data_IF_892209627075
#
_entry.id   IF_892209627075
#
_cell.length_a   1.000
_cell.length_b   1.000
_cell.length_c   1.000
_cell.angle_alpha   90.00
_cell.angle_beta   90.00
_cell.angle_gamma   90.00
#
_symmetry.space_group_name_H-M   'P 1'
#
loop_
_entity.id
_entity.type
_entity.pdbx_description
1 polymer ?
#
# COMPACT_ATOMS: atom_id res chain seq x y z
N UNK A 1 -7.98 -19.40 -25.36
CA UNK A 1 -6.61 -20.02 -24.85
C UNK A 1 -5.77 -18.73 -24.04
N UNK A 2 -4.68 -18.33 -23.13
CA UNK A 2 -4.27 -16.58 -22.69
C UNK A 2 -3.10 -16.77 -23.66
N UNK A 3 -3.30 -15.21 -23.84
CA UNK A 3 -2.48 -14.33 -24.26
C UNK A 3 -1.20 -14.60 -24.19
N UNK A 4 -0.30 -14.15 -25.21
CA UNK A 4 1.38 -13.92 -24.65
C UNK A 4 1.76 -12.73 -25.41
N UNK A 5 2.45 -11.53 -24.49
CA UNK A 5 3.14 -10.51 -25.64
C UNK A 5 3.78 -10.76 -26.90
N UNK A 6 4.30 -11.59 -26.95
CA UNK A 6 4.83 -12.15 -28.66
C UNK A 6 3.89 -12.30 -28.85
N UNK A 7 2.50 -12.86 -29.41
CA UNK A 7 1.59 -12.78 -29.45
C UNK A 7 1.00 -11.53 -30.04
N UNK A 8 0.77 -10.81 -29.15
CA UNK A 8 0.56 -9.11 -29.49
C UNK A 8 1.62 -8.42 -29.92
N UNK A 9 2.55 -8.56 -30.11
CA UNK A 9 3.66 -7.54 -30.20
C UNK A 9 4.56 -8.12 -31.67
N UNK A 10 3.94 -9.37 -32.40
CA UNK A 10 4.03 -10.03 -33.82
C UNK A 10 2.93 -9.71 -34.62
N UNK A 11 1.48 -9.72 -34.33
CA UNK A 11 0.05 -9.85 -34.81
C UNK A 11 -0.07 -8.17 -35.71
N UNK A 12 -0.50 -8.08 -36.82
CA UNK A 12 -0.76 -7.13 -36.99
C UNK A 12 -1.75 -6.15 -36.40
N UNK A 13 -1.70 -4.67 -36.74
CA UNK A 13 -2.45 -3.86 -36.14
C UNK A 13 -4.04 -4.09 -35.82
N UNK A 14 -4.54 -4.71 -36.89
CA UNK A 14 -6.00 -5.45 -36.94
C UNK A 14 -6.22 -6.42 -35.50
N UNK A 15 -5.60 -7.42 -35.85
CA UNK A 15 -5.41 -8.78 -35.08
C UNK A 15 -4.92 -7.67 -33.55
N UNK A 16 -4.45 -7.12 -33.66
CA UNK A 16 -3.83 -6.55 -32.26
C UNK A 16 -5.51 -6.12 -31.47
N UNK A 17 -5.64 -5.29 -32.17
CA UNK A 17 -7.16 -4.61 -31.59
C UNK A 17 -8.64 -5.74 -31.22
N UNK A 18 -8.16 -7.32 -32.02
CA UNK A 18 -9.67 -7.60 -31.38
C UNK A 18 -8.42 -8.38 -30.72
N UNK A 19 -7.17 -8.98 -30.41
CA UNK A 19 -7.13 -9.66 -29.04
C UNK A 19 -7.55 -8.59 -27.85
N UNK A 20 -7.62 -7.01 -27.95
CA UNK A 20 -7.48 -6.36 -26.89
C UNK A 20 -8.73 -5.58 -26.82
N UNK A 21 -9.64 -6.35 -27.45
CA UNK A 21 -10.74 -5.58 -27.44
C UNK A 21 -12.08 -6.31 -26.41
N UNK A 22 -12.29 -5.08 -25.65
CA UNK A 22 -13.33 -5.29 -24.22
C UNK A 22 -12.65 -4.81 -23.32
N UNK A 23 -11.14 -4.27 -23.35
CA UNK A 23 -10.64 -4.22 -22.21
C UNK A 23 -11.32 -2.63 -21.36
N UNK A 24 -11.70 -1.96 -22.45
CA UNK A 24 -12.10 -0.46 -22.47
C UNK A 24 -13.69 -0.32 -22.63
N UNK A 25 -14.50 0.03 -22.01
CA UNK A 25 -16.19 -0.26 -22.45
C UNK A 25 -16.42 0.56 -23.67
N UNK A 26 -16.26 -0.34 -25.26
CA UNK A 26 -17.02 0.69 -25.96
C UNK A 26 -16.01 1.80 -26.86
N UNK A 27 -14.46 1.66 -26.23
CA UNK A 27 -13.60 2.61 -26.35
C UNK A 27 -12.40 2.22 -27.39
N UNK A 28 -12.16 1.44 -27.82
CA UNK A 28 -11.33 0.72 -29.26
C UNK A 28 -9.98 1.44 -29.13
N UNK A 29 -10.55 2.92 -29.38
CA UNK A 29 -9.08 3.92 -29.44
C UNK A 29 -7.79 4.09 -28.62
N UNK A 30 -8.34 3.37 -27.40
CA UNK A 30 -7.29 3.07 -26.02
C UNK A 30 -6.40 2.39 -26.85
N UNK A 31 -6.65 1.15 -27.42
CA UNK A 31 -5.91 0.64 -27.77
C UNK A 31 -5.15 0.72 -29.14
N UNK A 32 -6.07 1.43 -30.05
CA UNK A 32 -5.07 1.66 -31.08
C UNK A 32 -4.75 2.52 -30.87
N UNK A 33 -4.24 3.14 -29.81
CA UNK A 33 -3.36 4.63 -29.53
C UNK A 33 -2.02 3.93 -29.09
N UNK A 34 -2.12 2.94 -27.82
CA UNK A 34 -1.71 2.34 -27.49
C UNK A 34 -0.38 1.59 -28.06
N UNK A 35 -0.83 1.03 -29.33
CA UNK A 35 -0.09 0.15 -29.95
C UNK A 35 0.86 0.87 -30.73
N UNK A 36 0.85 2.28 -30.97
CA UNK A 36 2.20 2.97 -30.81
C UNK A 36 3.91 2.85 -30.31
N UNK A 37 3.41 2.15 -28.73
CA UNK A 37 4.45 1.93 -27.99
C UNK A 37 4.66 0.39 -28.07
N UNK A 38 4.63 -0.34 -29.27
CA UNK A 38 5.14 -1.87 -29.54
C UNK A 38 6.16 -1.80 -29.68
N UNK A 39 7.27 -2.76 -29.80
CA UNK A 39 6.98 -4.01 -28.97
C UNK A 39 6.70 -3.95 -27.17
N UNK A 40 5.54 -4.33 -26.33
CA UNK A 40 5.84 -4.10 -25.16
C UNK A 40 6.50 -5.01 -24.43
N UNK A 41 7.06 -4.46 -23.35
CA UNK A 41 7.68 -5.14 -22.52
C UNK A 41 7.16 -6.30 -21.69
N UNK A 42 6.10 -6.19 -20.67
CA UNK A 42 5.62 -6.55 -19.89
C UNK A 42 3.96 -5.74 -19.93
N UNK A 43 3.21 -6.75 -18.89
CA UNK A 43 1.64 -5.89 -19.21
C UNK A 43 1.77 -4.69 -18.25
N UNK A 44 2.10 -4.65 -17.29
CA UNK A 44 2.45 -3.16 -16.88
C UNK A 44 3.27 -2.11 -17.83
N UNK A 45 3.46 -2.31 -18.38
CA UNK A 45 4.07 -1.90 -19.48
C UNK A 45 3.14 -1.13 -20.54
N UNK A 46 2.04 -2.27 -21.04
CA UNK A 46 0.80 -2.47 -21.81
C UNK A 46 0.29 -1.29 -21.34
N UNK A 47 0.06 -1.75 -20.20
CA UNK A 47 -1.32 -1.03 -19.35
C UNK A 47 -0.64 0.72 -18.84
N UNK A 48 0.12 0.98 -18.81
CA UNK A 48 0.89 2.31 -18.35
C UNK A 48 0.67 3.04 -20.17
N UNK A 49 0.75 2.35 -20.94
CA UNK A 49 0.51 3.00 -22.58
C UNK A 49 -0.54 3.18 -22.37
N UNK A 50 -1.44 2.11 -22.44
CA UNK A 50 -3.36 2.31 -22.44
C UNK A 50 -3.69 3.75 -21.30
N UNK A 51 -2.80 3.88 -20.17
CA UNK A 51 -3.16 5.03 -19.47
C UNK A 51 -3.21 6.41 -19.91
N UNK A 52 -2.09 6.37 -20.63
CA UNK A 52 -1.40 7.60 -21.44
C UNK A 52 -2.19 8.04 -22.64
N UNK A 53 -2.51 6.89 -23.42
CA UNK A 53 -3.64 7.04 -24.62
C UNK A 53 -5.04 7.70 -23.25
N UNK A 54 -5.40 7.45 -23.00
CA UNK A 54 -6.53 8.18 -22.22
C UNK A 54 -6.17 9.67 -21.45
N UNK A 55 -5.05 9.51 -21.06
CA UNK A 55 -4.57 10.81 -20.02
C UNK A 55 -4.28 11.76 -21.60
N UNK A 56 -3.52 11.11 -22.27
CA UNK A 56 -3.31 12.59 -23.35
C UNK A 56 -4.45 13.23 -24.57
N UNK A 57 -5.98 12.08 -24.44
CA UNK A 57 -6.71 11.85 -25.30
C UNK A 57 -7.84 13.50 -24.72
N UNK A 58 -7.37 14.17 -23.83
CA UNK A 58 -8.26 15.23 -23.21
C UNK A 58 -9.65 15.05 -22.46
N UNK A 59 -10.34 15.72 -22.05
CA UNK A 59 -11.28 15.75 -21.06
C UNK A 59 -12.54 14.94 -22.03
N UNK A 60 -12.60 15.91 -23.10
CA UNK A 60 -13.97 15.16 -23.76
C UNK A 60 -13.88 13.75 -23.58
N UNK A 61 -12.90 13.38 -24.21
CA UNK A 61 -12.71 11.76 -24.66
C UNK A 61 -12.60 11.01 -23.25
N UNK A 62 -12.35 11.60 -22.15
CA UNK A 62 -12.36 11.03 -20.84
C UNK A 62 -13.90 10.68 -20.26
N UNK A 63 -14.23 11.87 -20.27
CA UNK A 63 -16.06 11.78 -20.10
C UNK A 63 -17.07 10.75 -20.72
N UNK A 64 -16.56 10.90 -22.35
CA UNK A 64 -17.08 9.97 -23.26
C UNK A 64 -16.85 8.30 -22.83
N UNK A 65 -15.26 8.19 -22.00
CA UNK A 65 -14.91 6.99 -21.78
C UNK A 65 -15.79 6.65 -20.45
N UNK A 66 -15.73 7.47 -19.54
CA UNK A 66 -16.72 7.55 -18.55
C UNK A 66 -17.86 7.08 -18.59
N UNK A 67 -18.89 7.83 -19.92
CA UNK A 67 -20.11 7.64 -20.03
C UNK A 67 -20.33 6.28 -20.52
N UNK A 68 -19.88 5.35 -21.06
CA UNK A 68 -19.77 4.63 -21.86
C UNK A 68 -19.62 3.22 -21.13
N UNK A 69 -18.93 3.59 -19.54
CA UNK A 69 -19.03 2.47 -18.73
C UNK A 69 -20.87 2.45 -18.30
N UNK A 70 -21.25 1.69 -17.83
CA UNK A 70 -22.51 1.04 -17.25
C UNK A 70 -22.58 1.32 -15.95
N UNK A 71 -23.44 1.62 -15.50
CA UNK A 71 -24.14 2.15 -14.00
C UNK A 71 -23.95 0.64 -13.13
N UNK A 72 -23.86 1.01 -11.90
CA UNK A 72 -24.01 -0.56 -11.11
C UNK A 72 -25.21 -0.17 -10.75
N UNK A 73 -25.57 -1.79 -11.15
CA UNK A 73 -27.58 -2.30 -10.91
C UNK A 73 -27.76 -1.57 -11.97
N UNK A 74 -27.82 -0.39 -12.78
CA UNK A 74 -28.60 0.02 -13.75
C UNK A 74 -29.75 -0.71 -14.49
N UNK A 75 -30.03 0.34 -15.04
CA UNK A 75 -31.31 -0.08 -15.90
C UNK A 75 -30.80 -1.10 -17.12
N UNK A 76 -29.51 -1.01 -17.44
CA UNK A 76 -29.24 -1.92 -18.56
C UNK A 76 -28.48 -3.04 -17.61
N UNK A 77 -28.32 -3.37 -16.84
CA UNK A 77 -28.91 -4.65 -15.80
C UNK A 77 -29.74 -5.22 -15.94
N UNK A 78 -31.16 -4.58 -15.48
CA UNK A 78 -32.58 -4.85 -15.40
C UNK A 78 -33.05 -5.24 -16.64
N UNK A 79 -32.39 -4.27 -18.03
CA UNK A 79 -32.57 -4.82 -19.33
C UNK A 79 -31.81 -5.78 -19.59
N UNK A 80 -30.52 -6.57 -19.19
CA UNK A 80 -29.49 -8.09 -19.61
C UNK A 80 -28.95 -7.46 -20.73
N UNK A 81 -28.81 -6.10 -21.07
CA UNK A 81 -28.07 -5.74 -22.38
C UNK A 81 -26.57 -5.25 -21.42
N UNK A 82 -25.99 -6.03 -20.88
CA UNK A 82 -24.78 -5.52 -20.36
C UNK A 82 -23.96 -6.21 -21.17
N UNK A 83 -22.85 -5.74 -21.71
CA UNK A 83 -21.58 -6.44 -22.37
C UNK A 83 -21.00 -7.89 -21.28
N UNK A 84 -20.91 -8.87 -21.82
CA UNK A 84 -20.67 -10.00 -21.31
C UNK A 84 -19.66 -9.65 -19.68
N UNK A 85 -18.63 -8.56 -20.26
CA UNK A 85 -17.29 -8.40 -19.12
C UNK A 85 -17.93 -7.96 -17.99
N UNK A 86 -18.89 -6.70 -18.25
CA UNK A 86 -19.62 -5.67 -17.02
C UNK A 86 -20.72 -6.71 -16.55
N UNK A 87 -21.24 -7.96 -17.16
CA UNK A 87 -22.24 -9.00 -16.60
C UNK A 87 -21.70 -9.92 -15.31
N UNK A 88 -19.89 -10.19 -16.12
CA UNK A 88 -19.18 -10.97 -15.62
C UNK A 88 -19.09 -10.41 -13.66
N UNK A 89 -18.39 -8.78 -14.29
CA UNK A 89 -18.13 -8.25 -12.87
C UNK A 89 -19.32 -7.89 -12.01
N UNK A 90 -19.99 -7.15 -11.98
CA UNK A 90 -21.51 -7.00 -11.54
C UNK A 90 -21.99 -8.30 -10.74
N UNK A 91 -21.87 -9.71 -11.27
CA UNK A 91 -22.47 -10.85 -11.03
C UNK A 91 -21.19 -11.47 -9.60
N UNK A 92 -19.91 -11.33 -9.66
CA UNK A 92 -18.87 -11.51 -9.05
C UNK A 92 -19.24 -10.20 -7.64
N UNK A 93 -19.75 -9.09 -7.74
CA UNK A 93 -19.56 -8.87 -6.19
C UNK A 93 -21.08 -8.70 -6.39
N UNK A 94 -22.13 -9.66 -6.67
CA UNK A 94 -23.10 -10.31 -6.21
C UNK A 94 -24.13 -8.69 -6.16
N UNK A 95 -24.25 -7.90 -7.05
CA UNK A 95 -24.76 -7.00 -7.65
C UNK A 95 -26.30 -7.37 -8.18
N UNK A 96 -26.49 -8.42 -8.76
CA UNK A 96 -27.39 -9.36 -9.49
C UNK A 96 -28.45 -9.95 -8.06
N UNK A 97 -27.89 -9.31 -6.78
CA UNK A 97 -28.85 -10.32 -5.78
C UNK A 97 -28.44 -9.40 -4.68
N UNK A 98 -29.03 -8.13 -5.36
CA UNK A 98 -29.40 -7.10 -4.07
C UNK A 98 -30.79 -7.63 -3.37
N UNK A 99 -30.88 -7.39 -1.96
CA UNK A 99 -32.27 -6.81 -2.08
C UNK A 99 -32.64 -5.72 -2.01
N UNK A 100 -34.42 -5.65 -2.18
CA UNK A 100 -35.22 -4.16 -2.77
C UNK A 100 -34.74 -3.15 -1.69
N UNK A 101 -34.07 -2.94 -0.52
CA UNK A 101 -33.02 -2.14 0.20
C UNK A 101 -31.76 -1.74 -0.40
N UNK A 102 -31.19 -2.08 -0.55
CA UNK A 102 -30.10 -2.37 -1.45
C UNK A 102 -29.95 -2.13 -2.35
N UNK A 103 -31.02 -2.36 -3.08
CA UNK A 103 -31.22 -1.70 -4.47
C UNK A 103 -31.79 -0.15 -4.59
N UNK A 104 -32.79 -0.09 -3.93
CA UNK A 104 -33.34 1.28 -3.72
C UNK A 104 -32.38 2.14 -3.62
N UNK A 105 -31.61 1.49 -2.34
CA UNK A 105 -30.38 3.03 -1.76
C UNK A 105 -29.19 3.44 -2.98
N UNK A 106 -28.80 1.78 -3.80
CA UNK A 106 -28.04 2.26 -5.22
C UNK A 106 -28.85 3.24 -6.24
N UNK A 107 -30.11 3.14 -6.30
CA UNK A 107 -30.92 3.94 -6.86
C UNK A 107 -30.71 5.39 -6.58
N UNK A 108 -30.78 5.54 -5.42
CA UNK A 108 -30.36 7.18 -4.99
C UNK A 108 -29.40 7.60 -5.26
N UNK A 109 -28.61 6.83 -5.02
CA UNK A 109 -26.70 7.08 -5.19
C UNK A 109 -26.67 7.45 -6.33
N UNK A 110 -26.88 6.53 -7.86
CA UNK A 110 -27.08 6.54 -9.07
C UNK A 110 -28.02 7.97 -9.31
N UNK A 111 -28.55 8.65 -8.84
CA UNK A 111 -29.33 9.46 -9.17
C UNK A 111 -28.80 10.80 -8.61
N UNK A 112 -28.33 10.71 -7.27
CA UNK A 112 -27.40 11.80 -6.52
C UNK A 112 -26.02 11.76 -7.33
N UNK A 113 -25.59 11.12 -7.53
CA UNK A 113 -24.17 10.91 -8.46
C UNK A 113 -24.22 12.01 -9.68
N UNK A 114 -25.31 11.25 -10.17
CA UNK A 114 -24.96 11.63 -11.93
C UNK A 114 -25.96 13.05 -12.08
N UNK A 115 -26.39 13.60 -10.75
CA UNK A 115 -27.00 14.69 -11.04
C UNK A 115 -25.91 15.88 -10.25
N UNK A 116 -24.80 15.61 -9.72
CA UNK A 116 -23.86 16.29 -8.88
C UNK A 116 -22.41 15.90 -10.13
N UNK A 117 -22.24 15.08 -11.08
CA UNK A 117 -21.14 15.00 -11.63
C UNK A 117 -21.61 14.72 -13.21
N UNK A 118 -22.53 14.45 -13.02
CA UNK A 118 -22.57 14.51 -15.06
C UNK A 118 -22.19 13.46 -15.87
N UNK A 119 -21.79 12.08 -14.91
CA UNK A 119 -21.32 11.17 -15.44
C UNK A 119 -21.69 9.69 -14.30
N UNK A 120 -21.12 8.20 -14.81
CA UNK A 120 -21.74 7.28 -14.16
C UNK A 120 -20.40 6.98 -12.64
N UNK A 121 -21.54 6.29 -11.71
CA UNK A 121 -20.19 5.95 -10.59
C UNK A 121 -19.36 4.85 -11.20
N UNK A 122 -18.14 4.83 -11.33
CA UNK A 122 -17.16 3.59 -11.20
C UNK A 122 -16.50 3.28 -10.00
N UNK A 123 -16.54 2.12 -9.92
CA UNK A 123 -15.79 1.08 -9.10
C UNK A 123 -15.25 -0.06 -9.94
N UNK A 124 -14.08 -0.42 -9.38
CA UNK A 124 -13.69 -1.73 -9.99
C UNK A 124 -14.61 -2.77 -8.64
N UNK A 125 -15.57 -3.39 -9.11
CA UNK A 125 -16.46 -4.22 -8.18
C UNK A 125 -15.83 -5.62 -7.89
N UNK A 126 -14.97 -5.87 -8.84
CA UNK A 126 -14.51 -7.70 -8.58
C UNK A 126 -13.33 -6.93 -7.58
N UNK A 127 -12.90 -5.95 -7.46
CA UNK A 127 -11.86 -5.95 -6.17
C UNK A 127 -10.58 -6.12 -6.34
N UNK A 128 -8.99 -5.72 -5.30
CA UNK A 128 -8.49 -6.11 -5.80
C UNK A 128 -7.75 -7.50 -5.82
N UNK A 129 -8.54 -8.15 -5.40
CA UNK A 129 -8.26 -9.99 -5.55
C UNK A 129 -9.21 -9.90 -6.51
N UNK A 130 -10.14 -9.42 -7.26
CA UNK A 130 -11.16 -10.49 -8.46
C UNK A 130 -11.92 -11.37 -7.98
N UNK A 131 -12.41 -11.44 -6.20
CA UNK A 131 -13.17 -12.39 -6.38
C UNK A 131 -14.87 -11.44 -5.73
N UNK A 132 -14.74 -10.15 -6.32
CA UNK A 132 -15.44 -9.43 -5.42
C UNK A 132 -15.48 -8.37 -4.50
N UNK A 133 -16.07 -7.01 -4.36
CA UNK A 133 -16.21 -6.43 -3.22
C UNK A 133 -17.13 -6.89 -2.65
N UNK A 134 -17.39 -6.50 -0.87
CA UNK A 134 -18.96 -6.85 -0.44
C UNK A 134 -19.86 -5.49 -1.28
N UNK A 135 -21.07 -5.96 -0.97
CA UNK A 135 -21.85 -4.56 -1.47
C UNK A 135 -21.68 -3.86 -0.24
N UNK A 136 -21.80 -3.83 0.63
CA UNK A 136 -21.73 -2.78 1.84
C UNK A 136 -20.82 -2.33 1.21
N UNK A 137 -19.47 -2.63 1.21
CA UNK A 137 -18.18 -1.70 0.86
C UNK A 137 -18.62 -0.62 -0.05
N UNK A 138 -19.24 -1.78 -1.23
CA UNK A 138 -19.26 -0.54 -2.61
C UNK A 138 -20.16 0.53 -2.38
N UNK A 139 -21.31 0.12 -1.38
CA UNK A 139 -21.84 1.10 -0.97
C UNK A 139 -21.91 2.30 -0.13
N UNK A 140 -21.29 1.66 0.70
CA UNK A 140 -20.08 2.82 1.75
C UNK A 140 -19.02 3.66 0.70
N UNK A 141 -18.64 3.11 -0.13
CA UNK A 141 -17.69 3.85 -0.89
C UNK A 141 -18.21 4.66 -2.08
N UNK A 142 -19.23 4.59 -2.46
CA UNK A 142 -20.59 4.90 -2.94
C UNK A 142 -20.91 6.37 -2.54
N UNK A 143 -21.34 6.06 -1.27
CA UNK A 143 -21.64 7.51 -0.96
C UNK A 143 -20.96 8.25 -0.29
N UNK A 144 -19.59 7.47 0.24
CA UNK A 144 -18.38 8.44 0.58
C UNK A 144 -17.84 9.07 -0.56
N UNK A 145 -17.70 8.85 -1.98
CA UNK A 145 -17.00 9.45 -2.85
C UNK A 145 -18.25 10.47 -3.72
N UNK A 146 -19.05 10.47 -3.01
CA UNK A 146 -20.33 11.37 -3.32
C UNK A 146 -19.80 12.80 -3.00
N UNK A 147 -19.35 13.07 -2.00
CA UNK A 147 -18.52 14.06 -1.19
C UNK A 147 -17.01 14.54 -1.61
N UNK A 148 -16.59 13.84 -2.77
CA UNK A 148 -15.89 14.50 -3.39
C UNK A 148 -15.59 15.63 -4.18
N UNK A 149 -14.63 16.42 -4.55
CA UNK A 149 -14.84 17.59 -5.54
C UNK A 149 -14.61 17.06 -6.66
N UNK A 150 -15.50 17.83 -8.27
CA UNK A 150 -15.55 17.04 -9.12
C UNK A 150 -14.36 16.63 -9.76
N UNK A 151 -13.39 17.34 -9.95
CA UNK A 151 -12.17 17.08 -10.39
C UNK A 151 -11.44 15.80 -9.58
N UNK A 152 -11.42 15.84 -8.57
CA UNK A 152 -10.91 14.30 -7.88
C UNK A 152 -11.63 13.16 -8.13
N UNK A 153 -12.85 13.42 -8.49
CA UNK A 153 -13.93 12.43 -8.75
C UNK A 153 -14.23 11.63 -10.39
N UNK A 154 -13.47 13.34 -11.10
CA UNK A 154 -13.32 12.35 -12.64
C UNK A 154 -11.91 11.25 -12.75
N UNK A 155 -10.97 12.07 -11.58
CA UNK A 155 -9.70 11.15 -11.83
C UNK A 155 -9.66 9.93 -11.28
N UNK A 156 -10.62 9.70 -9.98
CA UNK A 156 -10.78 8.64 -9.34
C UNK A 156 -11.78 7.44 -10.21
N UNK A 157 -12.38 7.97 -10.85
CA UNK A 157 -13.36 7.28 -11.85
C UNK A 157 -12.93 6.76 -13.03
N UNK A 158 -11.38 7.62 -13.53
CA UNK A 158 -10.37 6.76 -14.67
C UNK A 158 -9.48 6.27 -13.77
N UNK A 159 -9.35 6.14 -12.51
CA UNK A 159 -8.71 5.32 -11.45
C UNK A 159 -9.12 3.80 -12.04
N UNK A 160 -10.77 3.85 -11.53
CA UNK A 160 -11.25 2.74 -11.35
C UNK A 160 -11.58 2.06 -12.86
N UNK A 161 -11.86 2.55 -14.10
CA UNK A 161 -11.79 2.77 -15.31
C UNK A 161 -10.19 1.50 -15.35
N UNK A 162 -9.06 1.84 -15.18
CA UNK A 162 -7.77 1.89 -15.39
C UNK A 162 -7.47 0.31 -14.87
N UNK A 163 -8.06 0.09 -13.61
CA UNK A 163 -8.18 -0.89 -12.41
C UNK A 163 -8.88 -2.28 -13.43
N UNK A 164 -10.29 -1.54 -13.65
CA UNK A 164 -10.97 -2.48 -14.33
C UNK A 164 -10.48 -3.34 -15.86
N UNK A 165 -9.78 -2.51 -16.34
CA UNK A 165 -9.35 -2.99 -17.61
C UNK A 165 -7.97 -3.94 -17.40
N UNK A 166 -7.07 -3.14 -16.09
CA UNK A 166 -6.02 -4.33 -15.82
C UNK A 166 -6.36 -5.83 -15.36
N UNK A 167 -7.61 -6.10 -14.49
CA UNK A 167 -8.00 -7.04 -14.25
C UNK A 167 -8.86 -7.80 -15.74
N UNK A 168 -9.37 -7.39 -16.53
CA UNK A 168 -9.73 -7.98 -18.27
C UNK A 168 -8.34 -8.23 -18.82
N UNK A 169 -7.61 -7.53 -18.83
CA UNK A 169 -6.06 -8.00 -19.40
C UNK A 169 -5.47 -8.97 -18.38
N UNK A 170 -5.76 -9.00 -17.37
CA UNK A 170 -5.14 -10.19 -16.30
C UNK A 170 -5.59 -11.74 -16.70
N UNK A 171 -7.07 -11.33 -16.89
CA UNK A 171 -7.84 -12.51 -17.66
C UNK A 171 -7.65 -13.18 -19.03
N UNK A 172 -7.36 -11.86 -20.01
CA UNK A 172 -6.36 -12.43 -21.28
C UNK A 172 -5.72 -13.13 -21.50
N UNK A 173 -4.38 -12.45 -20.56
CA UNK A 173 -3.23 -13.11 -20.10
C UNK A 173 -2.90 -14.23 -19.57
N UNK A 174 -4.18 -14.99 -18.56
CA UNK A 174 -4.13 -15.31 -17.46
C UNK A 174 -2.79 -15.15 -16.44
N UNK A 175 -2.79 -13.86 -16.19
CA UNK A 175 -1.68 -13.38 -15.42
C UNK A 175 -2.53 -13.38 -13.70
N UNK A 176 -2.25 -13.78 -13.35
CA UNK A 176 -2.06 -13.31 -11.69
C UNK A 176 -0.95 -12.66 -11.25
N UNK A 177 -1.35 -11.64 -10.11
CA UNK A 177 -0.34 -11.07 -9.39
C UNK A 177 0.33 -11.86 -8.23
N UNK A 178 0.57 -13.20 -8.15
CA UNK A 178 0.46 -14.21 -7.01
C UNK A 178 1.37 -13.71 -5.58
N UNK A 179 2.44 -13.34 -6.11
CA UNK A 179 3.18 -12.84 -5.39
C UNK A 179 3.21 -11.76 -4.46
N UNK A 180 2.26 -10.66 -5.20
CA UNK A 180 1.94 -9.42 -4.51
C UNK A 180 0.93 -9.88 -3.57
N UNK A 181 0.31 -10.90 -3.90
CA UNK A 181 -1.29 -11.40 -3.11
C UNK A 181 -0.68 -12.06 -2.12
N UNK A 182 0.87 -12.61 -1.73
CA UNK A 182 1.23 -13.16 -0.70
C UNK A 182 1.87 -11.89 0.19
N UNK A 183 1.98 -11.08 -0.59
CA UNK A 183 2.70 -9.91 0.46
C UNK A 183 1.79 -9.03 1.35
N UNK A 184 0.64 -8.89 -0.07
CA UNK A 184 -0.82 -8.34 0.80
C UNK A 184 -1.06 -8.91 1.87
N UNK A 185 -1.14 -10.59 1.82
CA UNK A 185 -1.76 -11.03 2.93
C UNK A 185 -0.92 -11.18 4.50
N UNK A 186 0.07 -11.13 4.38
CA UNK A 186 0.74 -10.93 5.06
C UNK A 186 0.67 -9.56 6.22
N UNK A 187 0.67 -8.66 5.34
CA UNK A 187 -0.27 -7.47 6.22
C UNK A 187 -1.30 -7.05 6.19
N UNK A 188 -2.41 -7.96 5.67
CA UNK A 188 -3.51 -8.00 6.30
C UNK A 188 -3.43 -8.62 7.61
N UNK A 189 -2.72 -9.98 7.87
CA UNK A 189 -2.53 -10.89 8.54
C UNK A 189 -1.98 -9.90 9.77
N UNK A 190 -1.01 -9.23 9.61
CA UNK A 190 -0.09 -8.53 11.03
C UNK A 190 -0.95 -7.35 10.88
N UNK A 191 -1.40 -6.67 10.78
CA UNK A 191 -2.73 -5.91 10.87
C UNK A 191 -3.67 -6.65 12.21
N UNK A 192 -3.67 -7.41 12.37
CA UNK A 192 -4.97 -7.78 13.15
C UNK A 192 -4.32 -7.67 14.31
N UNK A 193 -2.78 -7.29 14.41
CA UNK A 193 -2.04 -6.97 16.15
C UNK A 193 -2.43 -5.45 15.99
N UNK A 194 -3.01 -5.15 17.25
CA UNK A 194 -3.28 -3.11 17.37
C UNK A 194 -3.54 -3.35 18.44
N UNK A 195 -2.76 -2.21 19.64
CA UNK A 195 -3.07 -1.74 20.99
C UNK A 195 -4.23 -1.88 21.43
N UNK A 196 -4.90 -2.05 22.70
CA UNK A 196 -5.91 -1.63 23.31
C UNK A 196 -6.36 -0.33 22.80
N UNK A 197 -7.85 -0.29 22.94
CA UNK A 197 -8.12 1.20 22.89
C UNK A 197 -8.24 1.69 21.37
N UNK A 198 -7.45 1.06 20.44
CA UNK A 198 -7.68 0.83 19.06
C UNK A 198 -8.06 -0.06 18.49
N UNK A 199 -7.61 -1.41 18.73
CA UNK A 199 -8.04 -2.22 18.12
C UNK A 199 -9.59 -2.70 17.86
N UNK A 200 -10.34 -2.06 18.96
CA UNK A 200 -11.76 -2.16 19.35
C UNK A 200 -12.46 -1.41 18.26
N UNK A 201 -12.02 -0.04 17.98
CA UNK A 201 -12.20 0.87 16.72
C UNK A 201 -12.15 0.79 15.40
N UNK A 202 -11.66 -0.89 15.41
CA UNK A 202 -10.61 -1.03 13.52
C UNK A 202 -9.99 -0.61 13.27
N UNK A 203 -9.03 0.73 14.12
CA UNK A 203 -7.66 1.37 14.24
C UNK A 203 -6.22 0.05 14.20
N UNK A 204 -5.73 0.41 13.60
CA UNK A 204 -4.34 -0.26 13.55
C UNK A 204 -3.04 0.97 13.98
N UNK A 205 -2.90 -0.13 15.37
CA UNK A 205 -1.71 0.51 15.96
C UNK A 205 -0.67 0.26 16.78
N UNK A 206 0.80 0.12 16.52
CA UNK A 206 1.40 -0.82 17.22
C UNK A 206 2.63 -0.29 17.84
N UNK A 207 2.63 0.08 18.84
CA UNK A 207 3.58 0.96 19.29
C UNK A 207 5.21 -0.14 20.00
N UNK A 208 5.99 0.48 20.30
CA UNK A 208 7.37 -0.06 20.54
C UNK A 208 7.08 -0.54 21.99
N UNK A 209 7.26 -2.36 21.85
CA UNK A 209 7.06 -3.05 23.00
C UNK A 209 5.94 -3.68 23.70
N UNK A 210 5.46 -2.83 23.04
CA UNK A 210 3.43 -3.16 23.48
C UNK A 210 3.20 -4.34 23.15
N UNK A 211 2.18 -5.37 23.24
CA UNK A 211 2.02 -6.92 23.18
C UNK A 211 1.43 -6.68 21.83
N UNK A 212 0.86 -5.52 21.24
CA UNK A 212 1.06 -5.68 19.72
C UNK A 212 1.87 -6.18 19.25
N UNK A 213 3.19 -5.06 19.39
CA UNK A 213 4.26 -5.09 18.55
C UNK A 213 4.96 -6.07 19.08
N UNK A 214 5.20 -6.76 19.96
CA UNK A 214 5.79 -8.18 20.73
C UNK A 214 5.13 -9.05 19.46
N UNK A 215 3.68 -9.37 19.57
CA UNK A 215 2.90 -10.44 18.59
C UNK A 215 3.32 -9.87 17.12
N UNK A 216 3.51 -8.89 16.65
CA UNK A 216 4.23 -8.65 14.88
C UNK A 216 5.42 -9.20 15.07
N UNK A 217 6.60 -8.87 15.89
CA UNK A 217 7.93 -9.11 16.13
C UNK A 217 7.74 -10.53 15.87
N UNK A 218 7.50 -11.53 16.35
CA UNK A 218 7.31 -12.95 16.60
C UNK A 218 6.52 -13.24 15.47
N UNK A 219 5.83 -12.84 14.92
CA UNK A 219 4.89 -13.04 14.13
C UNK A 219 5.58 -13.07 12.54
N UNK A 220 6.34 -12.28 12.53
CA UNK A 220 7.50 -12.09 11.61
C UNK A 220 8.89 -12.91 11.56
N UNK A 221 8.90 -12.85 12.49
CA UNK A 221 10.06 -14.14 13.13
C UNK A 221 10.04 -15.36 12.69
N UNK A 222 8.15 -15.70 12.85
CA UNK A 222 7.72 -17.19 12.55
C UNK A 222 7.85 -17.61 10.61
N UNK A 223 7.49 -16.16 10.13
CA UNK A 223 7.20 -16.06 8.95
C UNK A 223 8.50 -16.33 8.12
N UNK A 224 9.28 -15.66 8.32
CA UNK A 224 10.85 -15.55 8.10
C UNK A 224 11.52 -17.13 8.00
N UNK A 225 11.36 -17.91 9.02
CA UNK A 225 11.71 -19.01 9.09
C UNK A 225 10.75 -20.20 8.26
N UNK A 226 9.47 -19.34 7.60
CA UNK A 226 8.76 -20.33 6.88
C UNK A 226 9.04 -20.22 5.27
N UNK A 227 9.59 -18.68 5.51
CA UNK A 227 10.61 -18.22 3.90
C UNK A 227 11.81 -19.05 3.66
N UNK A 228 12.48 -19.89 4.62
CA UNK A 228 13.82 -20.52 4.26
C UNK A 228 14.79 -19.85 4.74
N UNK A 229 14.78 -18.67 5.20
CA UNK A 229 16.09 -18.06 6.25
C UNK A 229 17.30 -18.72 6.95
N UNK A 230 18.36 -18.56 6.92
CA UNK A 230 19.25 -19.50 7.56
C UNK A 230 19.16 -19.50 8.89
N UNK A 231 19.11 -18.25 9.22
CA UNK A 231 19.27 -17.16 10.58
C UNK A 231 18.29 -16.57 10.37
N UNK A 232 17.14 -17.03 11.80
CA UNK A 232 16.43 -15.45 12.19
C UNK A 232 16.56 -15.13 13.67
N UNK A 233 16.40 -14.38 14.41
CA UNK A 233 16.16 -13.77 15.57
C UNK A 233 15.55 -12.53 15.51
N UNK A 234 15.32 -12.25 17.37
CA UNK A 234 14.78 -10.98 17.12
C UNK A 234 15.92 -10.37 18.58
N UNK A 235 16.57 -8.99 17.80
CA UNK A 235 17.20 -8.74 18.67
C UNK A 235 17.31 -7.59 19.29
N UNK A 236 19.05 -7.14 20.09
CA UNK A 236 18.60 -6.31 21.92
C UNK A 236 17.99 -4.90 22.04
N UNK A 237 17.52 -4.63 20.43
CA UNK A 237 16.70 -3.60 20.29
C UNK A 237 15.16 -3.81 19.83
N UNK A 238 15.14 -5.23 19.44
CA UNK A 238 13.70 -5.46 19.07
C UNK A 238 13.46 -5.72 17.36
N UNK A 239 14.64 -5.34 16.40
CA UNK A 239 14.24 -5.91 15.37
C UNK A 239 14.41 -6.95 15.36
N UNK A 240 13.24 -7.33 14.56
CA UNK A 240 13.20 -8.73 13.68
C UNK A 240 14.37 -9.34 12.55
N UNK A 241 15.33 -9.77 12.57
CA UNK A 241 16.60 -10.06 11.42
C UNK A 241 16.60 -11.57 10.85
N UNK A 242 16.74 -11.69 9.65
CA UNK A 242 16.73 -12.93 9.05
C UNK A 242 18.02 -12.94 8.32
N UNK A 243 18.48 -14.01 8.42
CA UNK A 243 19.84 -13.50 7.16
C UNK A 243 19.49 -15.40 6.21
N UNK A 244 19.73 -14.63 5.09
CA UNK A 244 20.05 -15.69 3.84
C UNK A 244 21.30 -15.81 3.33
N UNK A 245 21.86 -17.10 3.24
CA UNK A 245 23.47 -17.04 3.16
C UNK A 245 23.51 -16.98 1.51
N UNK A 246 24.88 -16.52 1.53
CA UNK A 246 25.61 -16.26 -0.22
C UNK A 246 25.91 -17.79 -0.40
N UNK A 247 26.32 -18.06 -1.62
CA UNK A 247 26.70 -19.06 -2.15
C UNK A 247 28.03 -19.54 -1.41
N UNK A 248 29.04 -18.33 -0.87
CA UNK A 248 30.30 -18.70 -0.82
C UNK A 248 30.37 -18.16 0.30
N UNK A 249 30.72 -18.65 0.91
CA UNK A 249 31.14 -18.27 2.88
C UNK A 249 32.00 -16.99 2.37
N UNK A 250 32.04 -15.88 3.55
CA UNK A 250 32.74 -14.56 4.05
C UNK A 250 31.84 -13.99 2.67
N UNK A 251 31.04 -14.21 1.72
CA UNK A 251 30.91 -13.39 1.14
C UNK A 251 29.64 -11.85 1.57
N UNK A 252 29.36 -10.84 0.96
CA UNK A 252 29.28 -9.60 1.22
C UNK A 252 27.54 -9.60 1.29
N UNK A 253 26.41 -8.89 2.33
CA UNK A 253 25.48 -8.99 2.52
C UNK A 253 25.00 -7.77 1.93
N UNK A 254 23.56 -7.81 1.09
CA UNK A 254 22.97 -6.48 0.96
C UNK A 254 21.67 -6.85 2.14
N UNK A 255 21.69 -5.49 2.82
CA UNK A 255 20.92 -5.41 4.22
C UNK A 255 19.51 -4.80 3.03
N UNK A 256 18.36 -5.21 3.82
CA UNK A 256 17.15 -4.49 2.84
C UNK A 256 16.26 -4.93 4.11
N UNK A 257 15.22 -4.20 4.46
CA UNK A 257 14.12 -4.18 5.45
C UNK A 257 13.19 -2.53 5.29
N UNK A 258 12.82 -2.34 6.75
CA UNK A 258 11.64 -1.78 7.16
C UNK A 258 11.36 -1.63 8.36
N UNK A 259 10.56 -1.12 8.67
CA UNK A 259 10.03 -0.74 10.24
C UNK A 259 8.64 -1.69 10.13
N UNK A 260 8.11 -2.11 11.73
CA UNK A 260 6.82 -2.53 11.44
C UNK A 260 5.45 -2.28 12.78
N UNK A 261 6.37 -1.03 13.25
CA UNK A 261 5.45 -0.14 14.73
C UNK A 261 4.81 0.70 13.25
N UNK A 262 3.73 1.48 13.76
CA UNK A 262 2.66 1.99 12.70
C UNK A 262 2.54 3.58 13.95
N UNK A 263 2.57 4.44 13.69
CA UNK A 263 1.69 5.85 14.03
C UNK A 263 0.65 5.15 14.26
N UNK A 264 -0.35 5.87 15.32
CA UNK A 264 -1.70 5.96 15.57
C UNK A 264 -2.74 5.98 14.66
N UNK A 265 -3.61 5.21 14.43
CA UNK A 265 -4.48 4.81 13.26
C UNK A 265 -3.96 4.72 11.83
N UNK A 266 -2.58 4.21 12.05
CA UNK A 266 -1.69 3.91 10.84
C UNK A 266 -2.49 3.16 9.45
N UNK A 267 -1.81 2.89 8.89
CA UNK A 267 -2.16 2.37 7.55
C UNK A 267 -1.43 0.56 7.72
N UNK A 268 -2.07 -0.24 7.04
CA UNK A 268 -1.59 -1.65 7.10
C UNK A 268 0.14 -1.53 6.20
N UNK A 269 0.24 -0.86 5.29
CA UNK A 269 1.25 -0.36 4.64
C UNK A 269 2.58 0.12 4.59
N UNK A 270 2.46 0.86 5.41
CA UNK A 270 3.64 1.70 5.48
C UNK A 270 4.68 1.30 7.04
N UNK A 271 5.90 1.21 6.45
CA UNK A 271 7.16 0.11 7.15
C UNK A 271 6.94 -1.28 6.40
N UNK A 272 6.04 -1.86 6.34
CA UNK A 272 5.65 -3.68 6.43
C UNK A 272 5.74 -4.22 5.27
N UNK A 273 5.46 -3.41 4.00
CA UNK A 273 5.96 -3.66 2.59
C UNK A 273 7.42 -4.01 2.13
N UNK A 274 8.10 -3.17 2.93
CA UNK A 274 9.62 -3.15 2.80
C UNK A 274 10.03 -4.32 3.80
N UNK A 275 9.67 -4.80 4.64
CA UNK A 275 9.80 -5.88 5.11
C UNK A 275 8.75 -7.43 4.25
N UNK A 276 7.78 -7.62 3.63
CA UNK A 276 7.45 -8.61 3.29
C UNK A 276 7.88 -8.67 1.58
N UNK A 277 8.31 -7.52 1.07
CA UNK A 277 8.82 -7.62 -0.31
C UNK A 277 10.16 -8.49 -0.25
N UNK A 278 11.15 -8.23 0.13
CA UNK A 278 12.58 -8.94 -0.07
C UNK A 278 12.05 -10.18 0.95
N UNK A 279 11.42 -10.55 1.82
CA UNK A 279 10.75 -12.06 2.69
C UNK A 279 10.23 -13.10 1.21
N UNK A 280 8.93 -12.52 0.49
CA UNK A 280 9.18 -12.62 -1.00
C UNK A 280 9.85 -13.45 -1.64
N UNK A 281 10.84 -12.23 -1.71
CA UNK A 281 12.15 -12.68 -3.12
C UNK A 281 12.97 -13.95 -2.23
N UNK A 282 13.40 -13.76 -0.90
CA UNK A 282 14.14 -14.66 -0.15
C UNK A 282 13.12 -16.31 -0.47
N UNK A 283 11.86 -16.63 0.27
CA UNK A 283 11.19 -17.47 -0.06
C UNK A 283 10.72 -18.53 -1.38
N UNK A 284 11.24 -17.21 -2.62
CA UNK A 284 11.44 -17.91 -3.98
C UNK A 284 12.50 -18.02 -4.33
N UNK A 285 13.59 -17.61 -3.52
CA UNK A 285 15.26 -18.41 -4.00
C UNK A 285 15.14 -19.77 -3.42
N UNK A 286 14.94 -19.61 -2.04
CA UNK A 286 14.52 -20.62 -1.45
C UNK A 286 14.15 -22.08 -2.29
N UNK A 287 12.91 -21.64 -2.28
CA UNK A 287 12.26 -22.69 -3.11
C UNK A 287 12.18 -23.38 -4.31
N UNK A 288 13.50 -21.92 -4.91
CA UNK A 288 14.20 -22.69 -6.15
C UNK A 288 15.78 -22.89 -6.21
N UNK A 289 16.12 -23.23 -4.50
CA UNK A 289 17.28 -24.05 -4.23
C UNK A 289 18.17 -22.76 -4.63
N UNK A 290 18.03 -21.84 -4.71
CA UNK A 290 19.24 -20.73 -5.64
C UNK A 290 19.46 -20.00 -4.14
N UNK A 291 21.04 -19.88 -4.44
CA UNK A 291 21.93 -18.97 -3.44
C UNK A 291 22.41 -18.11 -4.82
N UNK A 292 22.56 -16.79 -3.97
CA UNK A 292 23.19 -15.46 -4.77
C UNK A 292 24.45 -15.66 -4.42
N UNK A 293 25.36 -14.46 -5.23
CA UNK A 293 26.69 -14.11 -5.25
C UNK A 293 27.17 -13.78 -3.27
N UNK A 294 25.94 -13.33 -2.70
CA UNK A 294 26.29 -12.06 -1.45
C UNK A 294 24.66 -12.60 -0.66
N UNK A 295 25.12 -12.59 0.43
CA UNK A 295 23.68 -13.18 1.45
C UNK A 295 22.51 -11.53 1.56
N UNK A 296 21.48 -11.95 1.59
CA UNK A 296 20.29 -11.12 1.91
C UNK A 296 20.39 -11.06 3.52
N UNK A 297 20.21 -9.73 3.93
CA UNK A 297 20.07 -9.33 5.71
C UNK A 297 18.52 -8.86 5.36
N UNK A 298 17.32 -9.37 6.08
CA UNK A 298 16.43 -8.36 5.87
C UNK A 298 15.99 -8.20 7.49
N UNK A 299 15.64 -6.87 7.39
CA UNK A 299 15.56 -6.21 8.81
C UNK A 299 13.87 -5.79 9.22
N UNK A 300 13.11 -6.38 10.18
CA UNK A 300 12.40 -5.62 10.43
C UNK A 300 12.23 -4.28 11.52
N UNK A 301 12.73 -3.44 11.05
CA UNK A 301 13.04 -2.15 12.49
C UNK A 301 11.69 -2.35 13.40
N UNK A 302 12.28 -2.14 14.63
CA UNK A 302 11.40 -2.25 15.90
C UNK A 302 10.83 -0.80 15.75
N UNK A 303 11.11 0.34 15.47
CA UNK A 303 10.52 1.55 15.73
C UNK A 303 11.59 2.59 14.93
N UNK A 304 10.35 3.06 14.24
CA UNK A 304 10.63 4.33 13.45
C UNK A 304 10.29 5.13 13.57
N UNK A 305 9.10 5.43 14.26
CA UNK A 305 7.89 6.65 14.25
C UNK A 305 8.07 7.31 15.23
N UNK A 306 9.03 7.62 16.28
CA UNK A 306 9.11 7.40 17.61
C UNK A 306 7.91 7.62 18.61
N UNK A 307 6.80 7.14 18.62
CA UNK A 307 5.45 6.98 19.18
C UNK A 307 5.77 7.13 20.57
N UNK A 308 6.26 5.89 21.31
CA UNK A 308 6.03 5.80 22.94
C UNK A 308 7.24 6.30 23.20
N UNK A 309 8.59 6.66 22.70
CA UNK A 309 9.72 7.28 23.51
C UNK A 309 10.23 8.45 22.61
N UNK A 310 10.83 9.29 22.59
CA UNK A 310 11.29 10.34 21.34
C UNK A 310 12.70 9.48 21.11
N UNK A 311 13.12 8.73 20.73
CA UNK A 311 13.69 7.93 20.49
C UNK A 311 13.55 7.20 18.66
N UNK A 312 12.78 8.71 18.06
CA UNK A 312 13.21 8.01 16.56
C UNK A 312 14.16 7.36 15.42
N UNK A 313 14.09 6.03 15.25
CA UNK A 313 15.48 5.60 14.26
C UNK A 313 15.61 4.53 15.56
N UNK A 314 15.36 4.14 16.77
CA UNK A 314 16.18 3.38 17.68
C UNK A 314 16.54 1.96 17.50
N UNK A 315 15.94 1.63 16.57
CA UNK A 315 16.30 0.10 15.67
C UNK A 315 17.65 0.07 14.89
N UNK A 316 17.27 1.16 13.86
CA UNK A 316 18.49 1.35 12.96
C UNK A 316 19.33 2.15 12.83
N UNK A 317 19.43 2.67 14.28
CA UNK A 317 20.44 3.60 15.06
C UNK A 317 21.42 2.30 15.98
N UNK A 318 20.81 1.51 16.48
CA UNK A 318 21.70 0.29 17.10
C UNK A 318 22.40 -0.30 15.86
N UNK A 319 22.41 -0.67 14.62
CA UNK A 319 23.15 -1.17 13.55
C UNK A 319 24.57 -0.33 13.15
N UNK A 320 23.90 0.97 13.04
CA UNK A 320 25.44 1.81 13.11
C UNK A 320 26.02 2.60 14.02
N UNK A 321 25.68 1.89 15.08
CA UNK A 321 26.11 2.14 16.23
C UNK A 321 25.99 3.43 16.82
N UNK A 322 24.15 4.50 16.25
CA UNK A 322 24.26 5.60 17.17
C UNK A 322 23.44 5.38 18.19
N UNK A 323 22.69 3.73 18.49
CA UNK A 323 21.68 3.99 19.62
C UNK A 323 22.43 4.96 20.62
N UNK A 324 21.29 5.63 21.84
CA UNK A 324 21.48 6.74 22.74
C UNK A 324 21.16 6.09 23.69
N UNK A 325 21.82 5.62 25.20
CA UNK A 325 21.80 5.03 25.86
C UNK A 325 21.00 6.08 26.80
N UNK A 326 20.65 7.48 26.76
CA UNK A 326 19.85 8.01 27.39
C UNK A 326 18.47 7.86 27.31
N UNK A 327 17.76 7.08 26.15
CA UNK A 327 16.82 6.38 25.49
C UNK A 327 16.71 5.83 26.59
N UNK A 328 17.25 4.53 27.33
CA UNK A 328 16.54 3.80 28.01
C UNK A 328 15.87 4.11 29.28
N UNK A 329 16.24 5.91 30.25
CA UNK A 329 15.46 6.15 31.57
C UNK A 329 14.31 7.43 30.44
N UNK A 330 14.26 7.32 29.63
CA UNK A 330 12.74 8.10 29.05
C UNK A 330 11.91 7.05 29.42
N UNK A 331 10.96 7.86 29.92
CA UNK A 331 9.30 6.98 30.17
C UNK A 331 7.82 7.32 29.16
N UNK A 332 7.47 6.61 28.99
CA UNK A 332 6.03 6.91 28.16
C UNK A 332 4.93 7.72 28.85
N UNK A 333 4.20 7.61 28.28
CA UNK A 333 3.13 9.12 29.06
C UNK A 333 2.32 7.92 30.56
N UNK A 334 2.66 6.59 30.34
CA UNK A 334 2.04 5.56 31.90
C UNK A 334 3.55 5.60 33.03
N UNK A 335 4.50 6.04 32.44
CA UNK A 335 5.54 6.43 33.29
C UNK A 335 6.23 5.06 33.66
N UNK A 336 6.52 4.53 32.23
CA UNK A 336 7.05 3.09 31.78
C UNK A 336 8.26 3.47 31.29
N UNK A 337 9.75 3.25 32.27
CA UNK A 337 11.07 3.74 31.42
C UNK A 337 10.79 2.92 30.07
N UNK A 338 12.33 2.92 29.33
CA UNK A 338 12.14 2.44 27.81
C UNK A 338 12.97 1.20 27.90
N UNK A 339 13.69 1.31 29.72
CA UNK A 339 14.49 -0.35 30.20
C UNK A 339 13.35 -0.61 30.52
N UNK A 340 12.62 -0.37 31.34
CA UNK A 340 11.64 -1.36 31.72
C UNK A 340 11.24 -1.96 31.12
N UNK A 341 10.63 -1.46 29.54
CA UNK A 341 9.53 -2.05 28.57
C UNK A 341 10.91 -3.20 27.98
N UNK A 342 11.96 -2.89 27.72
CA UNK A 342 12.80 -3.73 27.17
C UNK A 342 12.90 -5.17 28.15
N UNK A 343 13.50 -4.87 29.16
CA UNK A 343 13.51 -5.97 30.08
C UNK A 343 12.27 -7.07 30.37
N UNK A 344 10.80 -6.09 30.18
CA UNK A 344 9.99 -6.96 30.18
C UNK A 344 9.49 -7.30 28.85
N UNK A 345 9.87 -7.07 27.86
CA UNK A 345 10.20 -8.00 26.59
C UNK A 345 11.19 -8.72 26.35
N UNK A 346 12.31 -8.98 27.72
CA UNK A 346 13.00 -10.39 27.41
C UNK A 346 13.93 -9.84 26.64
N UNK A 347 14.50 -8.50 26.41
CA UNK A 347 15.69 -8.09 25.41
C UNK A 347 16.98 -7.86 26.17
N UNK A 348 18.20 -8.24 25.96
CA UNK A 348 19.10 -8.20 26.22
C UNK A 348 19.75 -6.65 26.28
N UNK A 349 19.90 -5.23 26.92
CA UNK A 349 19.91 -4.40 27.15
C UNK A 349 21.92 -4.31 26.61
N UNK A 350 22.36 -5.04 27.46
CA UNK A 350 23.87 -4.91 27.38
C UNK A 350 24.20 -6.25 25.88
N UNK A 351 23.46 -6.26 24.91
CA UNK A 351 23.88 -7.05 23.93
C UNK A 351 23.84 -5.52 23.11
N UNK A 352 22.92 -4.87 22.97
CA UNK A 352 22.53 -3.74 21.98
C UNK A 352 24.55 -3.09 21.14
N UNK A 353 25.61 -3.07 21.81
CA UNK A 353 26.71 -2.70 21.21
C UNK A 353 27.17 -3.68 20.45
N UNK A 354 26.50 -4.91 20.48
CA UNK A 354 26.81 -6.37 19.59
C UNK A 354 25.97 -6.11 18.05
N UNK A 355 24.95 -5.19 17.83
CA UNK A 355 24.57 -5.14 17.14
C UNK A 355 25.25 -4.67 15.57
N UNK A 356 25.86 -3.56 15.92
CA UNK A 356 26.64 -2.70 15.02
C UNK A 356 27.12 -3.09 13.86
N UNK A 357 26.85 -3.25 12.68
CA UNK A 357 27.24 -3.72 11.54
C UNK A 357 28.64 -3.47 11.30
N UNK A 358 29.58 -4.07 10.94
CA UNK A 358 30.61 -3.60 9.61
C UNK A 358 30.47 -3.51 8.75
N UNK A 359 30.50 -1.93 8.04
CA UNK A 359 30.00 -1.98 6.65
C UNK A 359 30.45 -2.30 5.41
N UNK A 360 32.29 -2.87 5.97
CA UNK A 360 32.90 -3.36 4.87
C UNK A 360 32.59 -4.84 4.18
N UNK A 361 31.16 -5.24 5.29
CA UNK A 361 30.34 -6.67 5.19
C UNK A 361 28.99 -6.34 4.08
N UNK A 362 28.53 -5.46 3.94
CA UNK A 362 27.60 -5.17 3.01
C UNK A 362 28.03 -4.08 1.55
N UNK A 363 26.60 -4.58 0.87
CA UNK A 363 27.17 -4.17 -0.41
C UNK A 363 26.55 -2.57 -0.32
N UNK A 364 25.34 -2.37 0.27
CA UNK A 364 24.40 -1.41 0.81
C UNK A 364 23.06 -1.24 1.51
N UNK A 365 22.30 -0.57 1.23
CA UNK A 365 20.76 -0.96 1.78
C UNK A 365 20.03 -0.69 0.83
N UNK A 366 19.07 -1.10 0.55
CA UNK A 366 17.60 -0.85 -0.04
C UNK A 366 16.22 -1.31 0.46
N UNK A 367 15.38 -0.32 0.61
CA UNK A 367 14.40 -0.22 1.08
C UNK A 367 13.09 0.24 0.22
N UNK A 368 12.09 -1.03 0.16
CA UNK A 368 10.84 -0.64 -0.65
C UNK A 368 9.63 0.01 0.40
N UNK A 369 9.34 1.11 0.15
CA UNK A 369 8.30 1.54 0.79
C UNK A 369 7.28 2.55 -0.50
N UNK A 370 5.50 2.05 0.45
CA UNK A 370 5.23 3.00 -0.42
C UNK A 370 5.59 4.29 -0.29
N UNK A 371 4.49 5.27 -1.18
CA UNK A 371 5.18 6.71 -1.99
C UNK A 371 4.93 7.60 -0.96
N UNK A 372 3.72 6.96 0.17
CA UNK A 372 3.04 8.17 1.17
C UNK A 372 2.55 9.35 0.61
N UNK A 373 2.39 9.74 -0.84
CA UNK A 373 2.05 10.88 -1.49
C UNK A 373 1.36 10.18 -2.86
N UNK A 374 0.95 11.61 -3.36
CA UNK A 374 -0.05 11.21 -4.59
C UNK A 374 1.07 10.76 -6.23
N UNK A 375 1.80 11.10 -6.25
CA UNK A 375 2.73 11.49 -7.87
C UNK A 375 2.67 10.27 -8.44
N UNK A 376 2.94 9.26 -7.86
CA UNK A 376 3.01 7.84 -8.67
C UNK A 376 1.24 7.50 -9.39
N UNK A 377 0.63 7.77 -8.25
CA UNK A 377 -0.93 7.22 -8.67
C UNK A 377 -1.32 8.58 -9.51
N UNK A 378 -0.75 10.15 -9.37
CA UNK A 378 -1.21 10.57 -10.40
C UNK A 378 -0.67 10.66 -12.02
N UNK A 379 0.64 9.58 -11.64
CA UNK A 379 1.41 9.44 -13.30
C UNK A 379 0.89 7.97 -13.81
N UNK A 380 -0.15 7.15 -12.96
CA UNK A 380 -0.12 5.66 -13.72
C UNK A 380 1.31 5.34 -13.25
N UNK A 381 1.99 5.23 -12.37
CA UNK A 381 3.25 4.22 -12.39
C UNK A 381 3.06 3.59 -11.14
N UNK A 382 3.84 2.40 -11.24
CA UNK A 382 3.39 1.19 -9.98
C UNK A 382 5.07 1.46 -9.54
N UNK A 383 5.72 2.30 -9.80
CA UNK A 383 7.48 2.05 -9.45
C UNK A 383 7.77 3.54 -9.34
N UNK A 384 7.88 4.10 -8.32
CA UNK A 384 9.33 5.01 -8.33
C UNK A 384 10.77 4.80 -7.88
N UNK A 385 11.82 5.41 -8.14
CA UNK A 385 13.05 5.44 -7.57
C UNK A 385 13.23 6.45 -6.88
N UNK A 386 13.44 6.56 -5.76
CA UNK A 386 13.59 7.65 -5.00
C UNK A 386 15.03 8.36 -5.30
N UNK A 387 15.33 9.02 -5.49
CA UNK A 387 16.68 10.00 -5.64
C UNK A 387 17.05 10.35 -4.29
N UNK A 388 15.98 11.32 -3.49
CA UNK A 388 16.53 11.82 -2.12
C UNK A 388 15.16 11.83 -1.26
N UNK A 389 15.66 12.20 -0.22
CA UNK A 389 14.91 12.60 1.52
C UNK A 389 14.89 13.56 1.24
N UNK A 390 14.01 14.31 1.60
CA UNK A 390 13.98 16.01 2.14
C UNK A 390 14.62 16.22 3.62
N UNK A 391 15.53 17.12 3.72
CA UNK A 391 15.73 17.76 4.97
C UNK A 391 14.37 18.05 5.81
N UNK A 392 14.69 17.82 7.22
CA UNK A 392 13.45 18.37 7.89
C UNK A 392 13.62 19.30 9.28
N UNK A 393 12.75 20.54 9.47
CA UNK A 393 13.16 20.76 10.90
C UNK A 393 11.80 21.00 11.21
N UNK A 394 11.83 20.89 12.51
CA UNK A 394 10.55 20.85 13.21
C UNK A 394 10.66 21.77 14.57
N UNK A 395 9.68 22.82 14.22
CA UNK A 395 10.07 23.94 15.40
C UNK A 395 8.91 23.82 16.59
N UNK A 396 9.03 24.43 17.82
CA UNK A 396 8.43 24.24 19.08
C UNK A 396 7.98 25.44 19.35
N UNK A 397 6.71 26.18 18.97
CA UNK A 397 6.69 27.87 19.29
C UNK A 397 6.11 27.72 20.79
N UNK A 398 6.52 28.74 21.63
CA UNK A 398 5.59 29.14 22.88
C UNK A 398 5.50 30.25 22.31
N UNK A 399 4.39 30.71 22.94
CA UNK A 399 3.69 32.32 22.77
C UNK A 399 3.35 32.27 24.45
N UNK A 400 4.21 33.25 25.06
CA UNK A 400 3.40 33.86 26.84
C UNK A 400 2.86 34.86 26.77
N UNK A 401 1.45 35.08 26.87
CA UNK A 401 1.10 36.34 27.52
C UNK A 401 1.15 36.33 28.64
N UNK A 402 -0.37 37.24 29.18
CA UNK A 402 -0.53 37.47 30.13
C UNK A 402 -2.34 36.64 30.57
N UNK A 403 -2.28 35.88 31.49
CA UNK A 403 -4.12 35.39 31.55
C UNK A 403 -4.45 36.85 32.06
N UNK A 404 -5.68 36.95 31.75
CA UNK A 404 -6.54 38.27 32.28
C UNK A 404 -8.04 38.32 31.98
N UNK A 405 -8.67 38.79 32.79
CA UNK A 405 -10.61 38.63 32.57
C UNK A 405 -10.98 39.42 31.53
N UNK A 406 -11.18 38.18 30.69
CA UNK A 406 -11.96 38.58 28.79
C UNK A 406 -12.88 39.90 28.87
N UNK A 407 -13.28 40.28 30.07
CA UNK A 407 -14.44 40.93 29.81
C UNK A 407 -14.23 43.08 30.46
N UNK A 408 -13.13 42.40 31.12
CA UNK A 408 -12.67 43.87 31.96
C UNK A 408 -11.30 44.18 31.71
N UNK A 409 -10.35 43.67 31.03
CA UNK A 409 -8.88 43.69 30.34
C UNK A 409 -9.55 45.24 28.93
N UNK A 410 -8.86 46.08 29.50
CA UNK A 410 -8.91 46.60 28.33
C UNK A 410 -8.08 46.56 27.12
N UNK A 411 -8.34 46.29 26.07
CA UNK A 411 -7.30 46.11 24.77
C UNK A 411 -5.83 46.82 24.64
N UNK A 412 -5.85 47.62 25.25
CA UNK A 412 -4.83 48.42 25.30
C UNK A 412 -3.78 48.31 26.07
N UNK A 413 -4.70 47.32 27.05
CA UNK A 413 -3.51 46.41 28.20
C UNK A 413 -3.25 45.69 28.38
N UNK A 414 -4.25 44.27 27.45
CA UNK A 414 -3.50 43.04 27.05
C UNK A 414 -2.35 42.67 26.84
N UNK A 415 -1.70 41.84 27.08
CA UNK A 415 -0.51 40.79 26.63
C UNK A 415 -0.89 39.77 25.94
N UNK A 416 -1.85 39.81 24.82
CA UNK A 416 -1.98 38.51 24.78
C UNK A 416 -0.75 37.66 23.52
N UNK A 417 -1.13 35.98 23.76
CA UNK A 417 -0.01 35.34 23.39
C UNK A 417 -0.25 34.91 21.68
#
# INVERSE_FOLDING_TARGET
>A
MALTLEQLNTASAAEALQLLDGLYEHSPWIAEQAQAQRPFRSLAHLQHAMAQAVRTAGQDAQLALIRAHPELAGKAMVAQNLTAESTNEQSKAGLTQCTPEEFDRIQALNTAYNERFGFPFILAVRGPRGTGLPKREIIDTFARRLDNHPEFELAEALRNIHRIAEIRLNDKFAAEPALGNDVWDWQEKLAEHSDPGFAEKGQLTVTYLTDAHRACAQRISHWMRDCGFDEVEIDAVGNVVGRYHPATEGARYLITGSHYDTVRNGGKYDGRLGIFVPMACVRELHRAGRRLPFGIEVVGFAEEEGQRYKATFLGSGALIGDFNPAWLDQKDVDGVTMRAAMQHAGLCIDDIPKLQRDPAQYLGFIEVHIEQGPVLNELDLPLGVVTSINGSVRFLCEMIGTASHAGTTPMDRRRDA
#
